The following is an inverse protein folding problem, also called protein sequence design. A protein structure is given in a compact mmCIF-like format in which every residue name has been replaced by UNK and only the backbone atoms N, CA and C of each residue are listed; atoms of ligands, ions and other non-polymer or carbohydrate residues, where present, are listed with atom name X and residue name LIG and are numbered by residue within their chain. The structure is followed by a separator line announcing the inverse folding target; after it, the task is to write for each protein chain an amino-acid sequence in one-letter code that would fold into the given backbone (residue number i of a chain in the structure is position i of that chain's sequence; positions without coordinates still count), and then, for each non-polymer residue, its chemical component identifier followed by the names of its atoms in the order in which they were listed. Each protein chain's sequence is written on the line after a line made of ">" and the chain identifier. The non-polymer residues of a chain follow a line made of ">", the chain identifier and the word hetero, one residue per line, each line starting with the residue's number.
data_IF_738652642260
#
_entry.id   IF_738652642260
#
_cell.length_a   1.000
_cell.length_b   1.000
_cell.length_c   1.000
_cell.angle_alpha   90.00
_cell.angle_beta   90.00
_cell.angle_gamma   90.00
#
_symmetry.space_group_name_H-M   'P 1'
#
loop_
_entity.id
_entity.type
_entity.pdbx_description
1 polymer ?
#
# COMPACT_ATOMS: atom_id res chain seq x y z
N UNK A 1 -8.85 13.62 -14.18
CA UNK A 1 -8.81 12.16 -14.41
C UNK A 1 -10.31 12.06 -14.46
N UNK A 2 -10.23 10.80 -15.92
CA UNK A 2 -11.62 10.18 -15.92
C UNK A 2 -11.78 9.26 -14.24
N UNK A 3 -13.27 8.70 -14.57
CA UNK A 3 -14.05 8.05 -13.18
C UNK A 3 -13.02 7.15 -12.67
N UNK A 4 -13.17 6.10 -13.50
CA UNK A 4 -11.94 4.56 -13.45
C UNK A 4 -10.97 4.73 -13.06
N UNK A 5 -9.94 6.09 -13.01
CA UNK A 5 -8.59 6.76 -12.07
C UNK A 5 -9.03 6.59 -11.11
N UNK A 6 -10.17 7.25 -11.20
CA UNK A 6 -10.36 8.41 -8.96
C UNK A 6 -11.01 7.21 -8.66
N UNK A 7 -11.76 6.35 -8.75
CA UNK A 7 -12.35 4.87 -8.40
C UNK A 7 -11.31 3.92 -8.02
N UNK A 8 -10.19 3.43 -8.78
CA UNK A 8 -9.21 2.75 -8.94
C UNK A 8 -7.80 3.55 -7.73
N UNK A 9 -7.50 4.71 -7.83
CA UNK A 9 -6.92 5.35 -6.92
C UNK A 9 -7.26 5.69 -5.36
N UNK A 10 -8.64 6.01 -5.21
CA UNK A 10 -9.25 5.49 -3.96
C UNK A 10 -9.39 4.76 -3.19
N UNK A 11 -9.69 3.51 -3.86
CA UNK A 11 -9.64 2.13 -3.64
C UNK A 11 -8.37 1.56 -3.32
N UNK A 12 -7.38 1.81 -3.83
CA UNK A 12 -5.62 1.76 -3.81
C UNK A 12 -5.41 2.03 -2.22
N UNK A 13 -5.95 3.62 -1.75
CA UNK A 13 -5.45 4.48 -0.41
C UNK A 13 -6.00 3.65 0.37
N UNK A 14 -7.77 3.41 0.36
CA UNK A 14 -8.16 2.78 1.23
C UNK A 14 -7.19 1.34 1.57
N UNK A 15 -6.78 1.03 0.52
CA UNK A 15 -6.22 -0.38 1.14
C UNK A 15 -4.70 -0.27 1.96
N UNK A 16 -3.97 0.91 1.42
CA UNK A 16 -2.91 1.70 2.10
C UNK A 16 -3.53 1.83 3.56
N UNK A 17 -4.39 2.63 3.94
CA UNK A 17 -4.78 2.63 5.28
C UNK A 17 -4.89 1.05 5.91
N UNK A 18 -5.78 0.00 5.06
CA UNK A 18 -5.81 -1.80 5.71
C UNK A 18 -3.65 -1.49 6.21
N UNK A 19 -3.34 -1.64 4.95
CA UNK A 19 -1.58 -1.75 5.48
C UNK A 19 -0.79 -1.01 6.79
N UNK A 20 -2.05 -0.07 6.16
CA UNK A 20 -1.22 0.93 8.14
C UNK A 20 -1.59 0.37 9.23
N UNK A 21 -2.64 -0.03 9.36
CA UNK A 21 -3.48 -0.98 10.54
C UNK A 21 -2.58 -2.68 10.53
N UNK A 22 -2.42 -3.52 9.41
CA UNK A 22 -1.65 -4.17 9.57
C UNK A 22 -0.06 -4.13 10.53
N UNK A 23 0.58 -3.29 9.36
CA UNK A 23 2.30 -2.53 10.30
C UNK A 23 2.24 -2.52 11.42
N UNK A 24 1.50 -0.84 11.48
CA UNK A 24 1.54 -0.16 12.99
C UNK A 24 0.39 -0.14 13.76
N UNK A 25 -0.70 -1.20 13.76
CA UNK A 25 -1.55 -1.33 14.90
C UNK A 25 -1.67 -3.01 15.29
N UNK A 26 -1.49 -3.74 14.34
CA UNK A 26 -1.57 -4.84 14.18
C UNK A 26 -0.25 -6.18 14.24
N UNK A 27 0.83 -5.67 13.89
CA UNK A 27 1.64 -6.06 13.52
C UNK A 27 2.02 -7.59 14.61
N UNK A 28 2.06 -6.76 16.40
CA UNK A 28 2.34 -7.75 17.07
C UNK A 28 1.76 -9.26 17.02
N UNK A 29 0.75 -8.97 16.79
CA UNK A 29 -0.33 -10.33 16.79
C UNK A 29 0.02 -11.63 16.05
N UNK A 30 0.28 -12.15 16.32
CA UNK A 30 1.06 -13.52 15.98
C UNK A 30 0.55 -13.69 14.31
N UNK A 31 -0.78 -13.69 14.04
CA UNK A 31 -1.87 -14.33 12.92
C UNK A 31 -1.00 -12.81 11.95
N UNK A 32 -0.87 -11.63 12.28
CA UNK A 32 -0.83 -10.71 11.41
C UNK A 32 1.01 -10.64 10.89
N UNK A 33 1.39 -10.82 12.01
CA UNK A 33 3.04 -11.09 11.96
C UNK A 33 3.87 -12.36 10.95
N UNK A 34 2.91 -13.21 11.15
CA UNK A 34 3.64 -14.88 10.25
C UNK A 34 3.07 -15.16 9.08
N UNK A 35 2.79 -14.08 7.99
CA UNK A 35 3.23 -13.69 6.63
C UNK A 35 4.48 -13.45 6.83
N UNK A 36 4.66 -12.62 7.34
CA UNK A 36 6.16 -11.97 7.36
C UNK A 36 7.28 -12.62 7.90
N UNK A 37 7.40 -13.46 8.94
CA UNK A 37 8.40 -13.44 9.59
C UNK A 37 8.27 -15.34 9.63
N UNK A 38 7.35 -16.18 9.37
CA UNK A 38 7.08 -17.41 9.11
C UNK A 38 7.08 -17.21 11.33
N UNK A 39 7.40 -18.57 11.52
CA UNK A 39 7.02 -18.66 13.03
C UNK A 39 8.20 -18.03 13.61
N UNK A 40 9.21 -17.02 13.11
CA UNK A 40 9.94 -16.27 13.72
C UNK A 40 8.99 -15.37 15.19
N UNK A 41 9.62 -15.01 16.41
CA UNK A 41 8.75 -14.07 16.81
C UNK A 41 9.05 -12.90 16.23
N UNK A 42 8.37 -11.68 16.89
CA UNK A 42 8.60 -10.66 16.82
C UNK A 42 9.34 -9.61 17.75
N UNK A 43 10.68 -9.13 17.15
CA UNK A 43 11.01 -8.40 17.68
C UNK A 43 11.14 -6.77 18.05
N UNK A 44 11.16 -6.17 19.57
CA UNK A 44 11.26 -4.71 19.24
C UNK A 44 11.74 -4.04 18.46
N UNK A 45 12.85 -4.34 17.84
CA UNK A 45 13.25 -3.25 16.33
C UNK A 45 12.21 -3.32 15.41
N UNK A 46 12.31 -4.51 15.00
CA UNK A 46 11.29 -4.87 13.95
C UNK A 46 9.80 -4.28 14.11
N UNK A 47 9.56 -4.27 15.17
CA UNK A 47 8.18 -3.93 15.80
C UNK A 47 8.04 -1.88 15.68
N UNK A 48 9.18 -1.45 15.78
CA UNK A 48 9.55 -0.12 15.24
C UNK A 48 9.37 0.11 14.20
N UNK A 49 10.67 -0.88 13.19
CA UNK A 49 10.52 -0.79 11.77
C UNK A 49 8.97 -0.64 11.08
N UNK A 50 8.53 -2.39 11.60
CA UNK A 50 6.92 -2.10 10.99
C UNK A 50 6.07 -0.82 11.17
N UNK A 51 6.23 -0.20 12.54
CA UNK A 51 5.28 0.70 12.78
C UNK A 51 5.51 2.09 11.83
N UNK A 52 6.87 1.80 11.56
CA UNK A 52 7.21 3.37 10.10
C UNK A 52 6.60 3.08 9.06
N UNK A 53 7.29 1.94 8.99
CA UNK A 53 6.42 1.20 7.21
C UNK A 53 5.09 1.52 7.27
N UNK A 54 4.10 1.28 8.33
CA UNK A 54 2.73 1.12 7.92
C UNK A 54 2.31 2.86 8.17
N UNK A 55 3.43 4.21 8.67
CA UNK A 55 3.10 5.31 8.32
C UNK A 55 3.13 5.78 7.14
N UNK A 56 4.46 5.22 6.62
CA UNK A 56 4.24 5.57 5.09
C UNK A 56 3.19 4.80 4.18
N UNK A 57 2.95 3.89 4.16
CA UNK A 57 1.70 3.12 3.53
C UNK A 57 0.41 4.24 3.93
N UNK A 58 0.33 4.78 5.09
CA UNK A 58 -0.50 6.36 5.66
C UNK A 58 -0.79 6.97 4.69
N UNK A 59 0.68 7.70 4.28
CA UNK A 59 0.87 8.95 3.64
C UNK A 59 0.87 8.87 2.32
N UNK A 60 1.14 7.42 1.59
CA UNK A 60 0.70 6.94 0.29
C UNK A 60 -0.69 7.33 -0.32
N UNK A 61 -1.67 6.64 1.41
CA UNK A 61 -3.25 6.45 0.99
C UNK A 61 -3.24 7.94 0.90
N UNK A 62 -3.06 9.14 1.94
CA UNK A 62 -3.06 10.10 2.43
C UNK A 62 -3.59 10.98 0.66
N UNK A 63 -2.04 11.08 -0.09
CA UNK A 63 -1.72 11.79 -0.83
C UNK A 63 -2.29 11.03 -2.42
N UNK A 64 -3.03 10.41 -2.33
CA UNK A 64 -3.75 9.38 -3.59
C UNK A 64 -5.06 9.89 -3.63
N UNK A 65 -5.72 9.57 -1.96
CA UNK A 65 -6.97 10.00 -1.74
C UNK A 65 -7.04 11.24 -1.77
N UNK A 66 -6.23 12.85 -1.23
CA UNK A 66 -6.18 13.64 -1.06
C UNK A 66 -6.30 14.65 -2.23
N UNK A 67 -5.45 13.59 -3.38
CA UNK A 67 -5.18 13.98 -4.87
C UNK A 67 -6.33 14.08 -5.75
N UNK A 68 -7.35 13.13 -5.07
CA UNK A 68 -9.01 13.08 -6.09
C UNK A 68 -9.44 14.21 -5.47
N UNK A 69 -9.51 14.72 -3.96
CA UNK A 69 -10.18 15.44 -3.70
C UNK A 69 -9.56 16.59 -3.93
N UNK A 70 -8.83 17.01 -4.22
CA UNK A 70 -8.38 18.71 -4.86
C UNK A 70 -8.33 18.28 -5.85
N UNK A 71 -8.72 17.02 -6.93
CA UNK A 71 -8.61 17.37 -8.26
C UNK A 71 -7.07 17.42 -9.00
N UNK A 72 -6.01 16.72 -7.80
CA UNK A 72 -4.59 17.03 -8.62
C UNK A 72 -3.84 15.92 -8.80
N UNK A 73 -3.82 15.76 -10.15
CA UNK A 73 -3.17 14.36 -11.53
C UNK A 73 -2.28 14.09 -10.76
N UNK A 74 -0.93 15.08 -10.73
CA UNK A 74 0.13 14.42 -10.54
C UNK A 74 0.35 14.01 -8.78
N UNK A 75 -0.15 14.23 -7.94
CA UNK A 75 -0.04 14.11 -6.83
C UNK A 75 -0.94 12.41 -6.78
N UNK A 76 -2.10 12.12 -7.07
CA UNK A 76 -2.96 11.09 -7.19
C UNK A 76 -2.15 10.09 -8.18
N UNK A 77 -1.35 10.02 -9.05
CA UNK A 77 -1.16 9.26 -9.86
C UNK A 77 0.50 9.15 -9.52
N UNK A 78 1.42 10.00 -8.67
CA UNK A 78 2.51 9.81 -7.96
C UNK A 78 2.27 8.69 -7.04
N UNK A 79 1.28 9.19 -6.02
CA UNK A 79 1.02 8.22 -5.21
C UNK A 79 0.94 6.64 -5.09
N UNK A 80 0.01 6.16 -6.85
CA UNK A 80 -0.29 5.06 -7.22
C UNK A 80 0.96 4.53 -7.75
N UNK A 81 1.55 5.20 -8.48
CA UNK A 81 3.25 4.42 -9.19
C UNK A 81 3.87 4.26 -8.11
N UNK A 82 4.26 5.08 -6.83
CA UNK A 82 4.92 4.58 -5.37
C UNK A 82 4.51 3.38 -4.89
N UNK A 83 2.46 2.88 -5.17
CA UNK A 83 2.06 1.94 -4.81
C UNK A 83 2.59 0.53 -5.76
N UNK A 84 2.47 0.60 -6.47
CA UNK A 84 3.17 -0.20 -7.67
C UNK A 84 4.14 -0.15 -7.74
N UNK A 85 5.30 0.11 -7.26
CA UNK A 85 6.38 -0.22 -7.54
C UNK A 85 7.06 -0.38 -5.83
N UNK A 86 6.24 -0.40 -4.83
CA UNK A 86 6.47 -0.86 -3.56
C UNK A 86 5.87 -2.66 -3.75
N UNK A 87 4.53 -2.74 -4.51
CA UNK A 87 4.15 -3.85 -4.76
C UNK A 87 4.80 -4.76 -5.40
N UNK A 88 5.53 -4.26 -6.82
CA UNK A 88 7.08 -4.90 -7.07
C UNK A 88 7.85 -5.65 -6.64
N UNK A 89 8.46 -4.28 -5.48
CA UNK A 89 9.66 -4.92 -4.53
C UNK A 89 9.45 -5.70 -3.68
N UNK A 90 8.17 -5.57 -2.91
CA UNK A 90 7.57 -6.82 -2.38
C UNK A 90 7.66 -8.07 -2.84
N UNK A 91 7.02 -8.22 -3.89
CA UNK A 91 6.87 -9.44 -4.70
C UNK A 91 8.13 -10.37 -4.78
N UNK A 92 9.32 -9.17 -5.21
CA UNK A 92 10.59 -9.87 -5.93
C UNK A 92 11.48 -9.97 -4.99
N UNK A 93 11.17 -9.66 -3.30
CA UNK A 93 11.82 -9.68 -2.00
C UNK A 93 11.42 -10.88 -1.30
N UNK A 94 10.14 -11.11 -1.37
CA UNK A 94 9.40 -11.80 -0.28
C UNK A 94 7.92 -12.26 -1.26
N UNK A 95 8.67 -13.66 -1.92
CA UNK A 95 7.75 -14.71 -3.12
C UNK A 95 6.55 -15.18 -2.18
N UNK A 96 6.31 -15.14 -0.78
CA UNK A 96 5.40 -15.92 0.15
C UNK A 96 3.87 -14.70 0.31
N UNK A 97 4.36 -13.56 0.27
CA UNK A 97 3.49 -12.28 0.00
C UNK A 97 3.11 -11.95 -0.85
N UNK A 98 2.84 -12.02 -1.65
CA UNK A 98 2.59 -12.43 -3.57
C UNK A 98 1.00 -11.68 -3.09
N UNK A 99 0.34 -12.44 -2.38
CA UNK A 99 -1.16 -11.78 -2.46
C UNK A 99 -1.21 -10.27 -1.74
N UNK A 100 -0.45 -9.77 -1.21
CA UNK A 100 -0.09 -8.36 -0.42
C UNK A 100 0.62 -7.98 -1.80
N UNK A 101 1.60 -7.85 -2.43
CA UNK A 101 1.89 -7.33 -3.86
C UNK A 101 0.81 -6.67 -4.70
N UNK A 102 0.33 -8.55 -4.79
CA UNK A 102 -1.09 -7.66 -5.82
C UNK A 102 -2.38 -6.92 -5.79
N UNK A 103 -2.27 -6.90 -4.28
CA UNK A 103 -2.98 -5.92 -3.47
C UNK A 103 -2.84 -4.10 -3.97
N UNK A 104 -1.41 -4.14 -3.51
CA UNK A 104 -0.66 -2.72 -3.84
C UNK A 104 -0.58 -2.39 -5.44
N UNK A 105 -0.26 -3.81 -5.97
CA UNK A 105 -0.04 -3.19 -7.64
C UNK A 105 -1.59 -2.78 -8.38
N UNK A 106 -1.96 -3.90 -8.42
CA UNK A 106 -3.65 -4.09 -9.25
C UNK A 106 -4.43 -3.03 -9.09
N UNK A 107 -4.84 -2.65 -7.93
CA UNK A 107 -5.59 -1.08 -7.97
C UNK A 107 -5.21 0.26 -8.74
N UNK A 108 -3.95 0.31 -8.08
CA UNK A 108 -3.21 1.56 -8.47
C UNK A 108 -2.87 1.70 -9.94
N UNK A 109 -2.40 0.42 -10.10
CA UNK A 109 -1.80 -0.19 -11.98
C UNK A 109 -3.28 -0.23 -12.65
N UNK A 110 -4.38 0.04 -12.30
CA UNK A 110 -5.60 0.19 -13.12
C UNK A 110 -5.92 1.73 -13.15
N UNK A 111 -5.46 2.68 -11.71
CA UNK A 111 -5.60 3.98 -12.15
C UNK A 111 -5.00 4.42 -13.02
N UNK A 112 -3.36 4.14 -13.01
CA UNK A 112 -2.35 4.81 -13.77
C UNK A 112 -2.95 4.21 -15.38
N UNK A 113 -3.13 3.40 -15.64
CA UNK A 113 -3.50 2.69 -17.23
C UNK A 113 -4.71 3.40 -17.83
N UNK A 114 -5.87 3.76 -16.63
CA UNK A 114 -6.89 4.33 -17.26
C UNK A 114 -6.45 6.15 -17.20
N UNK A 115 -5.20 6.05 -16.39
CA UNK A 115 -5.07 7.87 -16.56
C UNK A 115 -4.19 8.50 -18.02
N UNK A 116 -4.35 7.07 -18.68
CA UNK A 116 -3.41 7.37 -19.92
C UNK A 116 -4.68 7.57 -21.30
N UNK A 117 -5.74 7.29 -20.96
CA UNK A 117 -7.29 7.28 -21.70
C UNK A 117 -7.78 8.09 -21.18
#
# INVERSE_FOLDING_TARGET
>A
MNAVTQIFALLAGLIHIGIFLVESVFFTRPNVARPFLGDTPVSPELKTFAFNQGFYNLFLAAGAIGGVIAGNKAITLFCCACMVGAGIVLFASQRRMWRGSVGQIVPAGIALLAALF
#
